data_IF_611096724460
#
_entry.id   IF_611096724460
#
_cell.length_a   1.000
_cell.length_b   1.000
_cell.length_c   1.000
_cell.angle_alpha   90.00
_cell.angle_beta   90.00
_cell.angle_gamma   90.00
#
_symmetry.space_group_name_H-M   'P 1'
#
loop_
_entity.id
_entity.type
_entity.pdbx_description
1 polymer ?
#
# COMPACT_ATOMS: atom_id res chain seq x y z
N UNK A 1 -1.15 8.66 -24.02
CA UNK A 1 -0.59 7.59 -22.50
C UNK A 1 -1.50 6.54 -23.25
N UNK A 2 -1.67 5.47 -23.16
CA UNK A 2 -2.59 4.63 -23.08
C UNK A 2 -2.93 4.30 -21.82
N UNK A 3 -4.33 3.55 -21.44
CA UNK A 3 -4.46 2.97 -19.97
C UNK A 3 -3.66 2.32 -19.19
N UNK A 4 -3.16 1.54 -19.84
CA UNK A 4 -1.59 0.54 -19.26
C UNK A 4 -0.74 1.55 -19.23
N UNK A 5 -0.55 2.31 -19.66
CA UNK A 5 0.73 3.71 -19.20
C UNK A 5 0.37 4.79 -18.46
N UNK A 6 -0.28 4.38 -17.78
CA UNK A 6 -1.14 5.34 -16.98
C UNK A 6 -1.09 4.58 -15.27
N UNK A 7 -1.68 3.51 -15.62
CA UNK A 7 -1.96 2.31 -14.30
C UNK A 7 -0.70 1.93 -13.25
N UNK A 8 0.95 2.20 -13.45
CA UNK A 8 1.85 2.49 -12.45
C UNK A 8 2.09 3.56 -11.67
N UNK A 9 1.63 4.80 -12.21
CA UNK A 9 1.53 5.73 -12.00
C UNK A 9 0.18 6.38 -11.28
N UNK A 10 -0.80 5.69 -11.39
CA UNK A 10 -1.67 5.67 -10.61
C UNK A 10 -1.56 4.79 -9.31
N UNK A 11 -0.98 3.64 -9.37
CA UNK A 11 -0.99 2.52 -8.29
C UNK A 11 0.04 3.12 -7.33
N UNK A 12 1.27 3.75 -8.15
CA UNK A 12 2.14 4.33 -7.14
C UNK A 12 1.18 5.76 -6.28
N UNK A 13 0.55 6.82 -7.25
CA UNK A 13 -0.23 7.36 -6.66
C UNK A 13 -0.90 7.11 -5.38
N UNK A 14 -2.00 6.21 -5.41
CA UNK A 14 -2.83 5.40 -4.56
C UNK A 14 -2.33 4.97 -3.40
N UNK A 15 -1.25 4.72 -3.41
CA UNK A 15 -0.79 3.55 -2.50
C UNK A 15 -0.13 4.92 -1.74
N UNK A 16 0.92 6.38 -2.24
CA UNK A 16 1.07 7.36 -1.41
C UNK A 16 0.21 7.85 -0.94
N UNK A 17 -1.56 8.20 -1.33
CA UNK A 17 -2.49 8.36 -0.73
C UNK A 17 -2.78 7.73 0.55
N UNK A 18 -3.00 7.01 0.18
CA UNK A 18 -3.09 6.05 1.39
C UNK A 18 -2.06 5.54 2.48
N UNK A 19 -0.84 6.28 2.17
CA UNK A 19 0.45 6.05 3.17
C UNK A 19 -0.09 7.72 4.05
N UNK A 20 -0.31 8.57 3.38
CA UNK A 20 -0.79 9.90 3.62
C UNK A 20 -1.77 9.67 4.61
N UNK A 21 -2.89 8.89 4.16
CA UNK A 21 -4.55 8.94 4.76
C UNK A 21 -4.41 8.20 6.61
N UNK A 22 -3.09 7.25 6.43
CA UNK A 22 -3.04 6.32 7.78
C UNK A 22 -2.01 7.18 8.24
N UNK A 23 -1.17 7.88 7.99
CA UNK A 23 -0.34 8.87 8.89
C UNK A 23 -1.29 10.10 9.63
N UNK A 24 -1.57 10.10 8.35
CA UNK A 24 -3.34 11.94 9.50
C UNK A 24 -4.04 10.81 10.26
N UNK A 25 -4.73 9.53 9.91
CA UNK A 25 -5.70 8.96 10.75
C UNK A 25 -5.23 8.55 12.35
N UNK A 26 -3.47 7.94 11.90
CA UNK A 26 -2.86 7.95 13.40
C UNK A 26 -3.06 9.38 14.01
N UNK A 27 -2.45 10.38 13.61
CA UNK A 27 -2.28 11.85 13.90
C UNK A 27 -3.60 12.04 14.87
N UNK A 28 -4.73 11.89 13.85
CA UNK A 28 -6.20 12.30 14.99
C UNK A 28 -6.39 11.35 15.79
N UNK A 29 -6.06 10.00 15.76
CA UNK A 29 -6.55 8.88 16.84
C UNK A 29 -5.41 9.17 18.19
N UNK A 30 -4.40 9.69 18.11
CA UNK A 30 -3.60 10.13 19.05
C UNK A 30 -4.22 11.57 19.88
N UNK A 31 -4.63 12.60 18.66
CA UNK A 31 -5.71 13.55 19.44
C UNK A 31 -6.81 13.33 20.20
N UNK A 32 -7.28 12.09 20.09
CA UNK A 32 -8.70 11.51 20.61
C UNK A 32 -10.12 12.35 19.94
N UNK A 33 -9.85 12.58 18.64
CA UNK A 33 -10.25 12.81 17.20
C UNK A 33 -11.01 11.22 16.38
N UNK A 34 -12.08 10.64 17.33
CA UNK A 34 -12.90 9.42 16.63
C UNK A 34 -13.39 9.33 15.57
N UNK A 35 -13.88 10.60 15.61
CA UNK A 35 -14.63 10.77 13.97
C UNK A 35 -13.68 10.88 12.67
N UNK A 36 -12.82 11.95 13.10
CA UNK A 36 -11.20 12.00 12.18
C UNK A 36 -11.09 10.96 11.68
N UNK A 37 -10.14 10.25 12.67
CA UNK A 37 -10.08 8.58 12.48
C UNK A 37 -10.20 7.92 12.04
N UNK A 38 -12.03 7.61 11.89
CA UNK A 38 -12.62 6.64 11.42
C UNK A 38 -12.91 7.09 9.86
N UNK A 39 -12.86 8.62 9.42
CA UNK A 39 -13.00 8.84 8.16
C UNK A 39 -11.50 8.67 7.04
N UNK A 40 -10.69 9.11 7.84
CA UNK A 40 -9.29 8.24 7.33
C UNK A 40 -8.58 7.23 6.78
N UNK A 41 -9.29 6.27 8.01
CA UNK A 41 -9.08 5.18 7.65
C UNK A 41 -10.20 4.40 7.10
N UNK A 42 -11.22 4.60 6.45
CA UNK A 42 -11.84 4.24 5.43
C UNK A 42 -11.33 4.60 4.40
N UNK A 43 -11.04 5.97 4.71
CA UNK A 43 -10.14 6.52 3.16
C UNK A 43 -9.20 6.11 2.38
N UNK A 44 -8.39 5.28 3.68
CA UNK A 44 -7.25 4.70 3.39
C UNK A 44 -7.76 3.48 2.84
N UNK A 45 -9.09 2.54 3.40
CA UNK A 45 -9.07 1.25 3.13
C UNK A 45 -9.76 1.78 1.45
N UNK A 46 -10.22 2.35 0.96
CA UNK A 46 -10.64 2.65 -0.27
C UNK A 46 -10.22 2.76 -1.30
N UNK A 47 -8.32 3.69 -0.91
CA UNK A 47 -7.36 4.06 -1.77
C UNK A 47 -6.77 2.97 -2.35
N UNK A 48 -6.76 1.59 -0.71
CA UNK A 48 -6.20 0.51 -1.09
C UNK A 48 -6.63 -0.49 -2.10
N UNK A 49 -7.66 -0.23 -1.66
CA UNK A 49 -9.10 -1.49 -2.47
C UNK A 49 -8.75 -1.02 -4.02
N UNK A 50 -9.03 0.39 -4.56
CA UNK A 50 -8.52 0.95 -5.73
C UNK A 50 -7.19 0.52 -6.32
N UNK A 51 -6.25 0.97 -5.29
CA UNK A 51 -4.73 0.09 -6.03
C UNK A 51 -4.81 -1.23 -6.02
N UNK A 52 -5.10 -2.05 -5.43
CA UNK A 52 -5.80 -3.38 -5.58
C UNK A 52 -6.59 -3.61 -6.68
N UNK A 53 -7.42 -2.99 -7.25
CA UNK A 53 -7.97 -3.64 -8.71
C UNK A 53 -7.26 -3.07 -9.77
N UNK A 54 -7.15 -1.59 -9.69
CA UNK A 54 -5.99 -0.76 -10.49
C UNK A 54 -4.42 -1.92 -10.78
N UNK A 55 -4.22 -2.60 -10.03
CA UNK A 55 -2.94 -3.07 -9.73
C UNK A 55 -3.43 -4.60 -10.76
N UNK A 56 -4.33 -5.63 -10.38
CA UNK A 56 -4.61 -6.63 -11.13
C UNK A 56 -5.14 -6.34 -12.22
N UNK A 57 -5.68 -5.36 -12.28
CA UNK A 57 -5.92 -4.88 -14.16
C UNK A 57 -5.01 -4.57 -15.05
N UNK A 58 -4.16 -3.98 -14.19
CA UNK A 58 -2.48 -3.98 -15.08
C UNK A 58 -2.04 -5.05 -15.17
N UNK A 59 -1.53 -6.21 -14.34
CA UNK A 59 -1.32 -7.50 -14.45
C UNK A 59 -2.20 -8.00 -15.78
N UNK A 60 -3.15 -8.04 -15.56
CA UNK A 60 -3.94 -8.67 -16.43
C UNK A 60 -3.81 -7.70 -17.97
N UNK A 61 -3.35 -6.76 -18.45
CA UNK A 61 -2.46 -5.79 -19.77
C UNK A 61 -1.80 -6.39 -19.87
N UNK A 62 -0.55 -6.36 -19.14
CA UNK A 62 1.12 -6.24 -19.58
C UNK A 62 1.89 -7.30 -19.12
N UNK A 63 0.81 -8.34 -18.15
CA UNK A 63 1.66 -9.02 -16.96
C UNK A 63 2.84 -8.54 -16.23
N UNK A 64 3.73 -9.06 -16.08
CA UNK A 64 4.83 -9.07 -14.45
C UNK A 64 5.81 -8.55 -15.23
N UNK A 65 6.19 -6.98 -14.92
CA UNK A 65 7.49 -6.62 -15.11
C UNK A 65 8.84 -7.45 -14.45
N UNK A 66 9.62 -7.66 -15.33
CA UNK A 66 11.23 -7.87 -14.91
C UNK A 66 12.00 -6.44 -14.48
N UNK A 67 12.68 -6.45 -13.56
CA UNK A 67 13.47 -5.37 -13.59
C UNK A 67 14.60 -5.40 -14.60
N UNK A 68 14.77 -4.43 -15.37
CA UNK A 68 15.83 -4.19 -16.11
C UNK A 68 17.33 -4.25 -15.41
N UNK A 69 18.40 -4.60 -15.59
CA UNK A 69 19.87 -4.87 -15.24
C UNK A 69 19.65 -5.76 -14.51
N UNK A 70 20.55 -5.76 -13.64
CA UNK A 70 21.91 -7.02 -12.44
C UNK A 70 22.35 -6.10 -11.31
N UNK A 71 23.04 -6.69 -10.97
CA UNK A 71 23.84 -5.99 -9.17
C UNK A 71 22.75 -5.85 -8.31
N UNK A 72 23.76 -4.63 -7.51
CA UNK A 72 23.43 -4.16 -6.37
C UNK A 72 22.19 -3.48 -6.60
N UNK A 73 21.91 -2.88 -7.32
CA UNK A 73 20.90 -2.25 -7.29
C UNK A 73 19.03 -2.96 -7.99
N UNK A 74 19.00 -4.52 -8.48
CA UNK A 74 18.39 -5.39 -8.70
C UNK A 74 17.87 -6.04 -7.10
N UNK A 75 19.43 -6.59 -6.79
CA UNK A 75 19.04 -7.08 -5.68
C UNK A 75 18.01 -6.37 -4.38
N UNK A 76 18.55 -4.95 -3.71
CA UNK A 76 17.44 -4.12 -3.41
C UNK A 76 16.03 -4.29 -3.67
N UNK A 77 16.37 -3.86 -4.68
CA UNK A 77 14.43 -3.74 -5.87
C UNK A 77 13.57 -5.46 -5.25
N UNK A 78 14.60 -6.33 -5.86
CA UNK A 78 14.01 -7.31 -4.90
C UNK A 78 13.53 -8.01 -3.58
N UNK A 79 14.54 -7.79 -2.99
CA UNK A 79 14.41 -7.46 -1.39
C UNK A 79 13.16 -6.73 -0.89
N UNK A 80 12.78 -5.25 -1.72
CA UNK A 80 11.79 -4.78 -1.26
C UNK A 80 10.46 -5.02 -1.92
N UNK A 81 10.60 -5.52 -2.82
CA UNK A 81 9.59 -5.87 -3.99
C UNK A 81 9.07 -7.18 -3.00
N UNK A 82 9.94 -8.30 -3.07
CA UNK A 82 9.02 -9.53 -2.00
C UNK A 82 8.52 -9.01 -0.64
N UNK A 83 9.30 -8.44 0.29
CA UNK A 83 8.98 -8.06 1.43
C UNK A 83 7.60 -6.68 1.47
N UNK A 84 7.33 -6.08 0.45
CA UNK A 84 5.98 -5.72 0.18
C UNK A 84 5.53 -6.42 -0.03
N UNK A 85 5.43 -7.75 -0.82
CA UNK A 85 4.42 -8.55 -1.62
C UNK A 85 3.81 -9.25 -1.06
N UNK A 86 4.79 -9.57 0.28
CA UNK A 86 4.56 -10.98 1.51
C UNK A 86 3.50 -10.09 2.30
N UNK A 87 4.04 -8.79 2.75
CA UNK A 87 3.09 -7.56 4.13
C UNK A 87 1.81 -7.76 3.60
N UNK A 88 1.88 -7.32 2.06
CA UNK A 88 0.94 -7.13 1.56
C UNK A 88 -0.25 -7.78 1.43
N UNK A 89 0.11 -9.19 1.26
CA UNK A 89 -0.70 -10.22 1.42
C UNK A 89 -0.98 -10.31 2.81
N UNK A 90 -0.72 -10.28 3.84
CA UNK A 90 -0.74 -10.43 5.19
C UNK A 90 -1.57 -8.83 5.56
N UNK A 91 -1.56 -7.91 5.17
CA UNK A 91 -1.89 -6.36 5.63
C UNK A 91 -3.20 -7.04 4.94
N UNK A 92 -3.79 -7.43 4.16
CA UNK A 92 -5.17 -7.76 3.65
C UNK A 92 -6.10 -8.32 4.40
N UNK A 93 -6.34 -9.41 4.87
CA UNK A 93 -6.72 -10.00 6.45
C UNK A 93 -6.34 -9.19 7.77
N UNK A 94 -5.26 -8.70 8.00
CA UNK A 94 -5.45 -7.89 9.20
C UNK A 94 -5.98 -6.65 8.90
N UNK A 95 -6.34 -5.79 7.81
CA UNK A 95 -7.14 -4.37 7.51
C UNK A 95 -8.67 -4.96 7.64
N UNK A 96 -9.03 -6.00 7.29
CA UNK A 96 -10.40 -6.90 7.00
C UNK A 96 -10.73 -6.74 8.54
N UNK A 97 -9.96 -7.56 9.06
CA UNK A 97 -10.03 -8.14 10.68
C UNK A 97 -10.12 -6.76 11.37
N UNK A 98 -9.41 -5.73 11.17
CA UNK A 98 -9.32 -4.62 12.10
C UNK A 98 -10.30 -3.55 12.11
N UNK A 99 -11.02 -3.35 10.62
CA UNK A 99 -12.32 -2.79 10.29
C UNK A 99 -13.71 -3.76 10.85
N UNK A 100 -13.62 -4.71 10.90
CA UNK A 100 -14.80 -5.79 11.11
C UNK A 100 -14.72 -5.55 12.96
N UNK A 101 -13.91 -5.59 13.54
CA UNK A 101 -13.88 -5.45 14.91
C UNK A 101 -14.50 -3.44 15.18
N UNK A 102 -13.94 -2.89 14.22
CA UNK A 102 -14.28 -1.33 14.65
C UNK A 102 -15.90 -1.32 14.33
N UNK A 103 -16.39 -2.16 13.27
CA UNK A 103 -17.74 -2.39 13.05
C UNK A 103 -18.78 -2.72 13.87
N UNK A 104 -17.83 -3.65 14.78
CA UNK A 104 -19.05 -4.17 15.60
C UNK A 104 -18.27 -3.89 16.92
N UNK A 105 -18.00 -2.44 17.45
CA UNK A 105 -17.85 -1.75 18.31
C UNK A 105 -16.43 -2.73 19.63
N UNK A 106 -15.82 -3.21 18.69
CA UNK A 106 -14.91 -3.85 19.98
C UNK A 106 -13.65 -3.49 19.70
N UNK A 107 -13.56 -1.88 20.36
CA UNK A 107 -12.87 -1.21 20.43
C UNK A 107 -11.32 -2.06 21.08
N UNK A 108 -11.62 -2.44 22.33
CA UNK A 108 -10.32 -3.36 23.17
C UNK A 108 -9.56 -3.99 22.07
N UNK A 109 -10.48 -5.25 21.44
CA UNK A 109 -9.45 -5.69 20.37
C UNK A 109 -9.05 -5.40 18.86
N UNK A 110 -9.73 -4.05 18.93
CA UNK A 110 -9.17 -3.19 17.28
C UNK A 110 -8.26 -2.98 17.79
N UNK A 111 -8.15 -2.34 18.97
CA UNK A 111 -6.74 -1.58 19.30
C UNK A 111 -5.03 -2.41 19.44
N UNK A 112 -5.31 -3.48 20.16
CA UNK A 112 -4.57 -4.54 20.17
C UNK A 112 -3.99 -5.32 18.36
N UNK A 113 -5.16 -5.27 17.39
CA UNK A 113 -4.45 -5.94 16.43
C UNK A 113 -4.06 -4.56 15.94
N UNK A 114 -4.71 -3.14 15.86
CA UNK A 114 -4.34 -2.01 15.01
C UNK A 114 -3.08 -1.77 15.67
N UNK A 115 -2.16 -2.04 16.63
CA UNK A 115 -1.02 -1.58 16.29
C UNK A 115 0.23 -2.52 15.79
N UNK A 116 -0.67 -4.03 15.39
CA UNK A 116 0.50 -4.38 14.24
C UNK A 116 -0.25 -4.34 13.13
N UNK A 117 -1.52 -4.23 12.67
CA UNK A 117 -1.92 -3.80 11.17
C UNK A 117 -1.34 -1.96 10.94
N UNK A 118 -1.43 -1.18 12.00
CA UNK A 118 -0.93 0.02 11.24
C UNK A 118 0.97 0.38 10.75
N UNK A 119 1.75 -0.29 11.30
CA UNK A 119 3.27 -0.42 10.74
C UNK A 119 3.18 -1.06 9.56
N UNK A 120 2.59 -2.20 8.90
CA UNK A 120 2.78 -3.34 8.29
C UNK A 120 2.04 -2.51 7.04
N UNK A 121 1.15 -1.75 7.25
CA UNK A 121 -0.23 -1.20 6.45
C UNK A 121 0.66 0.18 5.82
N UNK A 122 1.57 0.53 6.99
CA UNK A 122 1.74 2.12 6.33
C UNK A 122 3.40 1.78 5.41
N UNK A 123 4.37 0.55 5.82
CA UNK A 123 5.23 -0.03 5.68
C UNK A 123 4.63 -0.43 3.66
N UNK A 124 3.81 -0.83 3.50
CA UNK A 124 3.17 -1.33 2.66
C UNK A 124 3.28 -0.69 1.48
N UNK A 125 2.43 0.86 1.93
CA UNK A 125 2.21 1.87 1.42
C UNK A 125 2.87 2.51 0.59
N UNK A 126 3.75 2.85 1.69
CA UNK A 126 5.39 3.18 1.07
C UNK A 126 6.02 2.57 0.42
N UNK A 127 6.42 1.00 0.71
CA UNK A 127 7.26 0.71 -0.80
C UNK A 127 6.33 0.28 -1.99
N UNK A 128 5.08 0.43 -2.32
CA UNK A 128 4.64 0.35 -3.34
C UNK A 128 4.78 1.51 -3.94
N UNK A 129 5.57 2.80 -3.38
CA UNK A 129 5.71 3.69 -3.78
C UNK A 129 7.37 3.59 -4.12
N UNK A 130 8.04 3.42 -3.50
CA UNK A 130 9.52 3.05 -3.69
C UNK A 130 9.48 2.21 -4.75
N UNK A 131 8.67 0.63 -5.03
CA UNK A 131 9.25 0.05 -5.98
C UNK A 131 8.89 0.68 -7.06
N UNK A 132 7.91 1.88 -7.76
CA UNK A 132 7.54 2.38 -8.84
C UNK A 132 8.93 3.23 -8.89
N UNK A 133 9.47 4.12 -8.17
CA UNK A 133 10.47 4.75 -8.03
C UNK A 133 12.04 4.29 -8.77
N UNK A 134 11.80 3.40 -8.10
CA UNK A 134 12.92 2.09 -8.22
C UNK A 134 12.47 1.26 -9.80
N UNK A 135 11.44 1.18 -10.54
CA UNK A 135 11.27 0.22 -11.60
C UNK A 135 11.30 1.29 -12.97
N UNK A 136 10.85 2.94 -12.53
CA UNK A 136 10.60 3.71 -13.68
C UNK A 136 11.42 4.90 -13.60
N UNK A 137 12.32 5.45 -12.82
CA UNK A 137 13.01 6.19 -12.59
C UNK A 137 15.01 5.77 -12.13
N UNK A 138 14.61 5.05 -11.67
CA UNK A 138 15.92 4.59 -10.74
C UNK A 138 16.71 2.81 -11.98
N UNK A 139 15.55 2.69 -13.17
CA UNK A 139 15.89 1.42 -13.66
C UNK A 139 16.73 1.71 -15.07
N UNK A 140 17.84 1.43 -15.03
CA UNK A 140 17.80 1.54 -16.30
C UNK A 140 17.53 1.62 -17.65
N UNK A 141 17.80 2.26 -18.80
CA UNK A 141 17.08 1.91 -19.67
C UNK A 141 17.26 0.66 -20.48
N UNK A 142 16.29 -0.03 -20.95
CA UNK A 142 16.52 -1.11 -21.61
C UNK A 142 17.85 -0.66 -22.86
N UNK A 143 18.99 -2.14 -23.33
CA UNK A 143 19.59 -1.81 -23.89
C UNK A 143 19.01 -1.43 -25.45
#
# INVERSE_FOLDING_TARGET
MTLAEALPTVNAALNGLAFVLLLLGFLAIRRGDQRRHRALMLSACAASALFLVSYLTRIALTGTHRFPGGGALRAVYLAVLTSHTVLAALAAPLVLRTLFLALRERFPSHRRIARVTLPIWMYVSVTGVVVYVMLYHLAPSPP
#
